data_IF_700130450540
#
_entry.id   IF_700130450540
#
_cell.length_a   1.000
_cell.length_b   1.000
_cell.length_c   1.000
_cell.angle_alpha   90.00
_cell.angle_beta   90.00
_cell.angle_gamma   90.00
#
_symmetry.space_group_name_H-M   'P 1'
#
loop_
_entity.id
_entity.type
_entity.pdbx_description
1 polymer ?
#
# COMPACT_ATOMS: atom_id res chain seq x y z
N UNK A 1 10.78 11.44 1.03
CA UNK A 1 9.99 11.86 2.39
C UNK A 1 9.10 11.24 2.49
N UNK A 2 8.19 9.97 2.82
CA UNK A 2 7.57 8.64 2.76
C UNK A 2 6.16 9.58 2.62
N UNK A 3 5.04 8.79 2.14
CA UNK A 3 3.40 8.92 2.06
C UNK A 3 2.69 7.55 2.62
N UNK A 4 1.46 8.18 3.37
CA UNK A 4 0.53 7.67 3.96
C UNK A 4 -1.45 7.80 3.62
N UNK A 5 -1.81 6.73 3.22
CA UNK A 5 -3.13 7.04 2.77
C UNK A 5 -3.99 6.22 3.54
N UNK A 6 -5.15 6.67 4.28
CA UNK A 6 -6.13 5.56 5.21
C UNK A 6 -7.05 6.02 4.24
N UNK A 7 -8.54 5.26 4.56
CA UNK A 7 -9.71 4.59 4.27
C UNK A 7 -10.52 3.74 4.96
N UNK A 8 -11.80 4.80 5.26
CA UNK A 8 -12.69 3.66 5.87
C UNK A 8 -13.99 4.33 5.32
N UNK A 9 -14.43 3.46 5.06
CA UNK A 9 -15.62 4.35 4.24
C UNK A 9 -16.94 2.98 3.86
N UNK A 10 -17.36 3.39 2.79
CA UNK A 10 -18.91 2.65 2.08
C UNK A 10 -18.21 1.82 0.09
N UNK A 11 -17.24 2.26 -0.03
CA UNK A 11 -16.51 1.66 -1.06
C UNK A 11 -15.55 0.90 -1.15
N UNK A 12 -14.72 0.75 -2.27
CA UNK A 12 -13.46 -0.55 -1.93
C UNK A 12 -12.28 0.20 -2.16
N UNK A 13 -11.56 -0.10 -0.63
CA UNK A 13 -10.86 0.57 -0.23
C UNK A 13 -9.28 0.56 -0.52
N UNK A 14 -9.32 -1.08 -1.42
CA UNK A 14 -7.95 -1.39 -2.27
C UNK A 14 -7.90 0.13 -3.57
N UNK A 15 -9.24 0.48 -4.31
CA UNK A 15 -9.20 1.28 -5.24
C UNK A 15 -8.36 2.65 -4.93
N UNK A 16 -9.02 2.97 -3.63
CA UNK A 16 -8.81 4.33 -3.30
C UNK A 16 -7.78 4.85 -2.58
N UNK A 17 -6.91 3.70 -1.93
CA UNK A 17 -5.91 3.72 -1.16
C UNK A 17 -4.58 3.68 -2.78
N UNK A 18 -4.98 2.28 -3.58
CA UNK A 18 -3.88 2.93 -4.57
C UNK A 18 -3.72 4.05 -5.56
N UNK A 19 -5.40 4.77 -5.77
CA UNK A 19 -4.93 6.26 -6.33
C UNK A 19 -4.74 7.41 -5.49
N UNK A 20 -4.92 7.25 -4.34
CA UNK A 20 -4.08 7.63 -3.40
C UNK A 20 -3.01 7.52 -2.84
N UNK A 21 -2.32 6.73 -3.61
CA UNK A 21 -0.45 6.26 -3.56
C UNK A 21 -0.21 7.06 -4.47
N UNK A 22 -0.99 6.45 -5.59
CA UNK A 22 -0.42 7.51 -6.84
C UNK A 22 -0.01 8.93 -6.79
N UNK A 23 -1.07 9.94 -6.00
CA UNK A 23 -1.06 11.00 -6.00
C UNK A 23 0.04 11.41 -4.70
N UNK A 24 0.96 10.57 -3.95
CA UNK A 24 1.59 10.84 -2.74
C UNK A 24 3.04 9.73 -3.31
N UNK A 25 3.23 9.41 -4.84
CA UNK A 25 4.21 8.87 -5.30
C UNK A 25 5.66 9.55 -5.50
N UNK A 26 5.67 10.93 -5.04
CA UNK A 26 6.58 11.54 -5.80
C UNK A 26 7.11 11.85 -4.27
N UNK A 27 6.69 11.51 -3.35
CA UNK A 27 7.08 11.84 -1.79
C UNK A 27 8.38 10.37 -1.15
N UNK A 28 7.92 9.32 -2.01
CA UNK A 28 8.81 7.97 -1.84
C UNK A 28 8.22 6.95 -3.13
N UNK A 29 9.62 6.63 -3.81
CA UNK A 29 8.92 5.73 -4.96
C UNK A 29 10.38 4.58 -4.77
N UNK A 30 10.73 4.21 -3.58
CA UNK A 30 11.44 2.96 -3.38
C UNK A 30 11.01 2.00 -2.96
N UNK A 31 10.01 1.92 -2.63
CA UNK A 31 8.65 0.65 -2.41
C UNK A 31 7.14 1.55 -1.85
N UNK A 32 6.37 0.19 -2.01
CA UNK A 32 5.52 0.86 -1.73
C UNK A 32 4.21 -0.02 -0.90
N UNK A 33 3.23 -0.21 -0.11
CA UNK A 33 1.98 -1.61 -0.18
C UNK A 33 0.78 -0.97 0.60
N UNK A 34 0.14 -1.72 0.52
CA UNK A 34 -1.39 -1.69 0.66
C UNK A 34 -1.53 -2.87 1.72
N UNK A 35 -2.65 -2.70 2.79
CA UNK A 35 -2.92 -3.33 3.91
C UNK A 35 -4.79 -3.19 3.87
N UNK A 36 -5.59 -3.76 3.89
CA UNK A 36 -7.19 -3.84 4.48
C UNK A 36 -7.56 -4.70 5.03
N UNK A 37 -8.27 -5.31 5.73
CA UNK A 37 -9.36 -5.36 6.97
C UNK A 37 -10.51 -5.81 6.20
N UNK A 38 -10.53 -7.33 6.26
CA UNK A 38 -11.66 -7.70 5.67
C UNK A 38 -12.16 -9.07 6.77
N UNK A 39 -13.51 -9.36 6.68
CA UNK A 39 -13.42 -10.36 7.62
C UNK A 39 -12.59 -10.88 8.94
N UNK A 40 -11.73 -9.38 9.82
CA UNK A 40 -10.78 -9.69 10.80
C UNK A 40 -9.49 -9.97 10.20
N UNK A 41 -9.72 -10.44 9.12
CA UNK A 41 -8.14 -10.91 8.03
C UNK A 41 -7.56 -9.19 7.52
N UNK A 42 -6.31 -9.53 7.28
CA UNK A 42 -5.34 -8.77 6.81
C UNK A 42 -4.76 -9.14 5.93
N UNK A 43 -5.61 -8.39 4.73
CA UNK A 43 -4.68 -8.27 3.15
C UNK A 43 -3.87 -7.65 3.21
N UNK A 44 -2.65 -8.28 2.61
CA UNK A 44 -1.04 -7.17 2.37
C UNK A 44 -0.42 -7.71 0.92
N UNK A 45 -0.09 -6.53 0.13
CA UNK A 45 0.39 -6.16 -0.58
C UNK A 45 1.61 -5.24 -0.79
N UNK A 46 2.51 -5.94 -0.83
CA UNK A 46 3.89 -5.10 -1.30
C UNK A 46 4.87 -5.10 -2.10
N UNK A 47 5.26 -4.33 -2.88
CA UNK A 47 6.26 -4.38 -3.74
C UNK A 47 7.33 -3.22 -3.44
N UNK A 48 8.79 -3.47 -4.26
CA UNK A 48 10.14 -3.04 -3.89
C UNK A 48 10.01 -2.19 -5.42
N UNK A 49 10.38 -0.87 -5.40
CA UNK A 49 10.24 0.35 -6.56
C UNK A 49 8.92 1.27 -6.67
N UNK A 50 8.18 1.46 -7.98
CA UNK A 50 7.45 2.50 -7.88
C UNK A 50 6.16 1.68 -7.88
N UNK A 51 4.77 2.51 -7.70
CA UNK A 51 3.44 2.54 -7.61
C UNK A 51 3.30 1.35 -8.74
N UNK A 52 3.58 1.97 -10.24
CA UNK A 52 3.71 1.04 -10.60
C UNK A 52 3.55 -1.08 -10.79
N UNK A 53 4.52 -1.22 -9.80
CA UNK A 53 4.73 -2.16 -9.52
C UNK A 53 3.76 -2.78 -8.65
N UNK A 54 3.61 -2.00 -7.97
CA UNK A 54 2.53 -2.25 -6.50
C UNK A 54 0.65 -2.96 -7.31
N UNK A 55 0.67 -2.11 -8.30
CA UNK A 55 -0.63 -1.98 -9.17
C UNK A 55 -0.34 -3.49 -9.89
N UNK A 56 0.56 -3.80 -10.61
CA UNK A 56 0.42 -4.98 -11.46
C UNK A 56 0.71 -6.17 -10.26
N UNK A 57 0.84 -6.10 -9.10
CA UNK A 57 0.74 -7.16 -8.07
C UNK A 57 -0.88 -7.34 -7.39
N UNK A 58 -1.50 -6.15 -7.21
CA UNK A 58 -2.28 -5.79 -6.54
C UNK A 58 -3.73 -6.39 -7.00
N UNK A 59 -3.69 -7.61 -6.86
CA UNK A 59 -5.37 -8.05 -7.80
C UNK A 59 -6.68 -7.18 -7.01
N UNK A 60 -7.01 -6.46 -7.54
CA UNK A 60 -8.92 -5.83 -6.70
C UNK A 60 -9.89 -6.60 -6.63
N UNK A 61 -9.74 -7.88 -7.91
CA UNK A 61 -11.50 -8.62 -7.13
C UNK A 61 -10.82 -9.81 -5.56
N UNK A 62 -10.25 -10.03 -5.54
CA UNK A 62 -9.39 -10.43 -4.41
C UNK A 62 -9.56 -9.53 -3.57
N UNK A 63 -9.75 -8.52 -3.49
CA UNK A 63 -10.17 -7.59 -1.94
C UNK A 63 -11.60 -6.63 -1.90
N UNK A 64 -12.30 -7.03 -0.71
CA UNK A 64 -13.27 -6.89 -0.94
C UNK A 64 -13.50 -6.14 1.12
N UNK A 65 -12.92 -5.24 0.74
CA UNK A 65 -12.66 -4.06 1.97
C UNK A 65 -13.29 -2.97 2.21
N UNK A 66 -13.55 -2.37 2.89
CA UNK A 66 -14.05 -1.04 2.97
C UNK A 66 -12.95 -0.07 3.91
N UNK A 67 -12.45 -0.42 4.55
CA UNK A 67 -11.16 -0.12 4.94
C UNK A 67 -9.84 -0.56 5.19
N UNK A 68 -8.88 0.73 4.88
CA UNK A 68 -7.38 -0.03 4.93
C UNK A 68 -6.21 1.10 5.09
N UNK A 69 -5.04 0.66 4.74
CA UNK A 69 -4.00 1.83 4.87
C UNK A 69 -3.25 1.15 3.85
N UNK A 70 -2.08 2.71 3.35
CA UNK A 70 -1.29 1.87 2.37
C UNK A 70 -0.06 2.95 2.44
N UNK A 71 1.21 2.93 2.20
CA UNK A 71 2.59 3.67 2.42
C UNK A 71 3.43 4.06 1.21
N UNK A 72 3.97 4.79 0.61
CA UNK A 72 5.19 5.13 -0.41
C UNK A 72 6.49 5.02 0.86
N UNK A 73 7.62 4.68 0.60
CA UNK A 73 8.46 4.66 1.27
C UNK A 73 9.64 5.32 0.48
N UNK A 74 10.23 6.25 1.07
CA UNK A 74 11.69 7.07 0.43
C UNK A 74 12.97 5.66 1.64
N UNK A 75 13.68 5.37 1.44
CA UNK A 75 14.75 4.94 2.09
C UNK A 75 15.76 5.74 2.34
N UNK A 76 15.97 6.04 3.90
CA UNK A 76 17.04 6.74 4.54
C UNK A 76 18.23 5.63 5.01
N UNK A 77 17.25 4.90 5.55
CA UNK A 77 18.24 3.85 6.23
C UNK A 77 17.90 2.60 5.64
N UNK A 78 18.55 1.47 5.64
CA UNK A 78 18.17 -0.07 5.32
C UNK A 78 17.94 -0.19 3.98
N UNK A 79 18.42 -1.50 3.52
CA UNK A 79 18.15 -1.64 1.90
C UNK A 79 16.71 -1.12 1.56
N UNK A 80 16.41 -1.62 0.23
CA UNK A 80 15.50 -1.00 -0.07
C UNK A 80 14.81 -3.00 -0.57
N UNK A 81 14.51 -3.12 0.14
CA UNK A 81 13.78 -4.56 -0.01
C UNK A 81 12.13 -4.49 0.26
N UNK A 82 11.78 -5.81 0.17
CA UNK A 82 10.13 -6.69 0.44
C UNK A 82 9.66 -6.54 1.79
N UNK A 83 10.82 -6.83 2.84
CA UNK A 83 11.03 -7.13 4.12
C UNK A 83 10.71 -5.49 4.98
N UNK A 84 11.77 -4.58 4.47
CA UNK A 84 11.71 -3.44 4.69
C UNK A 84 10.40 -2.40 3.85
N UNK A 85 9.53 -2.71 3.14
CA UNK A 85 8.17 -2.43 2.62
C UNK A 85 7.25 -2.47 3.82
N UNK A 86 6.43 -0.91 4.27
CA UNK A 86 5.68 -1.06 4.53
C UNK A 86 4.25 -1.02 3.88
N UNK A 87 2.96 -1.37 4.43
CA UNK A 87 2.68 -1.85 5.99
C UNK A 87 3.25 -3.07 6.56
N UNK A 88 3.99 -3.50 7.82
CA UNK A 88 4.26 -4.12 8.57
C UNK A 88 3.46 -4.62 9.16
N UNK A 89 3.29 -6.53 9.91
CA UNK A 89 2.44 -6.83 10.68
C UNK A 89 3.48 -7.68 11.83
N UNK A 90 2.55 -8.10 13.11
CA UNK A 90 3.33 -9.00 13.98
C UNK A 90 3.15 -10.17 13.58
#
# INVERSE_FOLDING_TARGET
MCGIVGYIGNKDASSILLKGLEKLEYRGYDSAGIATLENSVIKRVRSVGKIKNLKQKVNLDQFNSTRGISHTRWATHGSVTKENTHPHTA
#
